data_IF_529348310583
#
_entry.id   IF_529348310583
#
_cell.length_a   1.000
_cell.length_b   1.000
_cell.length_c   1.000
_cell.angle_alpha   90.00
_cell.angle_beta   90.00
_cell.angle_gamma   90.00
#
_symmetry.space_group_name_H-M   'P 1'
#
loop_
_entity.id
_entity.type
_entity.pdbx_description
1 polymer ?
#
# COMPACT_ATOMS: atom_id res chain seq x y z
N UNK A 1 6.48 7.83 -4.61
CA UNK A 1 6.65 6.18 -5.21
C UNK A 1 7.41 5.34 -5.79
N UNK A 2 7.93 6.54 -6.57
CA UNK A 2 9.46 5.20 -8.00
C UNK A 2 10.41 4.98 -6.51
N UNK A 3 10.54 5.82 -6.08
CA UNK A 3 11.94 5.04 -4.93
C UNK A 3 11.82 4.21 -4.38
N UNK A 4 10.57 3.43 -4.29
CA UNK A 4 10.08 2.50 -3.65
C UNK A 4 9.94 1.16 -4.05
N UNK A 5 9.14 1.83 -5.77
CA UNK A 5 8.99 0.86 -6.24
C UNK A 5 10.62 0.06 -7.09
N UNK A 6 11.78 1.10 -7.49
CA UNK A 6 13.04 1.19 -7.22
C UNK A 6 13.21 0.19 -5.92
N UNK A 7 13.51 0.24 -4.79
CA UNK A 7 13.82 -0.88 -4.29
C UNK A 7 13.26 -1.95 -3.89
N UNK A 8 11.87 -2.34 -4.04
CA UNK A 8 11.57 -3.54 -3.73
C UNK A 8 11.06 -3.80 -5.49
N UNK A 9 11.57 -3.29 -6.52
CA UNK A 9 11.19 -3.67 -7.77
C UNK A 9 9.26 -3.97 -8.44
N UNK A 10 9.85 -4.12 -9.16
CA UNK A 10 7.75 -4.11 -9.79
C UNK A 10 7.77 -5.40 -10.46
N UNK A 11 6.99 -5.90 -9.95
CA UNK A 11 6.42 -7.28 -10.84
C UNK A 11 5.07 -6.79 -11.79
N UNK A 12 5.45 -7.01 -13.61
CA UNK A 12 5.05 -6.46 -14.10
C UNK A 12 3.87 -7.72 -14.54
N UNK A 13 3.31 -8.91 -13.83
CA UNK A 13 2.57 -9.72 -13.09
C UNK A 13 0.90 -9.08 -12.62
N UNK A 14 1.53 -7.71 -11.49
CA UNK A 14 0.87 -7.41 -10.83
C UNK A 14 -0.35 -6.46 -11.16
N UNK A 15 -1.68 -6.47 -11.11
CA UNK A 15 -2.28 -5.21 -11.25
C UNK A 15 -2.47 -4.14 -10.70
N UNK A 16 -1.65 -3.86 -9.68
CA UNK A 16 -1.23 -2.68 -8.96
C UNK A 16 -0.10 -2.82 -8.47
N UNK A 17 1.30 -1.89 -8.36
CA UNK A 17 2.58 -1.63 -7.77
C UNK A 17 2.75 -1.29 -6.08
N UNK A 18 3.38 -1.77 -5.72
CA UNK A 18 3.94 -1.72 -4.21
C UNK A 18 3.68 -0.36 -3.83
N UNK A 19 4.74 0.75 -4.67
CA UNK A 19 4.40 2.07 -4.55
C UNK A 19 2.91 2.39 -4.17
N UNK A 20 1.80 1.79 -5.14
CA UNK A 20 0.34 2.44 -5.06
C UNK A 20 -0.20 1.64 -4.18
N UNK A 21 0.08 0.66 -3.60
CA UNK A 21 -0.85 0.10 -2.48
C UNK A 21 -0.04 0.08 -1.04
N UNK A 22 1.35 1.55 -1.07
CA UNK A 22 1.56 2.26 -0.33
C UNK A 22 0.66 3.25 0.17
N UNK A 23 0.61 3.71 -0.98
CA UNK A 23 -0.39 5.20 -1.44
C UNK A 23 -1.10 4.98 -0.45
N UNK A 24 -2.26 3.85 -0.94
CA UNK A 24 -3.15 3.61 -0.38
C UNK A 24 -3.43 3.34 1.22
N UNK A 25 -2.01 2.63 1.77
CA UNK A 25 -1.76 2.44 3.66
C UNK A 25 -1.91 3.55 3.97
N UNK A 26 -1.21 4.71 3.53
CA UNK A 26 -0.86 5.76 4.03
C UNK A 26 -2.42 6.85 3.70
N UNK A 27 -3.25 6.65 2.84
CA UNK A 27 -4.21 7.39 3.16
C UNK A 27 -5.16 6.62 3.44
N UNK A 28 -5.50 5.75 3.82
CA UNK A 28 -6.08 4.47 5.06
C UNK A 28 -6.33 4.91 6.00
N UNK A 29 -4.89 4.89 6.34
CA UNK A 29 -4.05 5.06 8.04
C UNK A 29 -4.30 6.26 8.19
N UNK A 30 -4.99 7.24 7.92
CA UNK A 30 -5.19 8.46 7.77
C UNK A 30 -7.09 8.62 8.71
N UNK A 31 -7.75 7.52 8.06
CA UNK A 31 -9.15 7.19 7.94
C UNK A 31 -9.21 6.19 8.82
N UNK A 32 -8.57 4.85 8.64
CA UNK A 32 -9.13 3.19 9.35
C UNK A 32 -8.29 2.62 10.26
N UNK A 33 -7.94 2.89 11.00
CA UNK A 33 -7.37 2.67 12.25
C UNK A 33 -7.88 1.70 13.13
N UNK A 34 -7.84 0.27 13.10
CA UNK A 34 -8.43 -0.83 14.18
C UNK A 34 -9.14 -1.64 12.82
N UNK A 35 -9.65 -2.15 11.75
CA UNK A 35 -10.82 -2.49 11.29
C UNK A 35 -9.98 -4.03 10.13
N UNK A 36 -10.81 -4.66 9.87
CA UNK A 36 -10.15 -5.94 9.10
C UNK A 36 -8.98 -5.61 7.92
N UNK A 37 -8.28 -6.50 7.62
CA UNK A 37 -7.63 -5.99 5.97
C UNK A 37 -8.58 -6.19 5.04
N UNK A 38 -9.24 -7.59 4.90
CA UNK A 38 -10.34 -7.73 3.96
C UNK A 38 -11.53 -6.53 4.00
N UNK A 39 -11.38 -5.23 4.24
CA UNK A 39 -12.30 -4.39 4.49
C UNK A 39 -11.77 -2.86 3.56
N UNK A 40 -9.77 -3.23 3.50
CA UNK A 40 -9.44 -1.99 2.94
C UNK A 40 -9.95 -2.03 1.24
N UNK A 41 -10.57 -2.69 0.93
CA UNK A 41 -10.99 -2.43 -0.98
C UNK A 41 -12.04 -1.70 -0.87
N UNK A 42 -12.78 -2.00 0.13
CA UNK A 42 -14.21 -1.18 0.50
C UNK A 42 -14.04 0.69 1.39
N UNK A 43 -12.61 0.72 1.49
CA UNK A 43 -11.94 2.02 1.96
C UNK A 43 -12.23 2.42 0.79
N UNK A 44 -12.57 2.43 -0.81
CA UNK A 44 -11.96 2.58 -1.96
C UNK A 44 -13.07 2.79 -2.75
N UNK A 45 -14.24 2.18 -2.86
CA UNK A 45 -15.46 2.10 -3.22
C UNK A 45 -16.32 3.21 -3.23
N UNK A 46 -16.14 4.25 -1.94
CA UNK A 46 -17.19 5.10 -2.18
C UNK A 46 -15.66 6.46 -2.63
N UNK A 47 -14.74 6.48 -2.87
CA UNK A 47 -13.17 7.29 -3.59
C UNK A 47 -13.18 7.17 -5.20
N UNK A 48 -12.51 8.18 -5.46
CA UNK A 48 -12.05 8.22 -6.65
C UNK A 48 -10.60 7.84 -6.84
N UNK A 49 -10.58 6.44 -6.55
CA UNK A 49 -9.36 5.71 -6.67
C UNK A 49 -8.49 5.94 -7.72
N UNK A 50 -8.97 6.01 -8.77
CA UNK A 50 -8.01 6.50 -9.87
C UNK A 50 -7.11 7.53 -9.89
N UNK A 51 -8.01 8.42 -9.51
CA UNK A 51 -7.45 10.54 -9.04
C UNK A 51 -6.58 9.99 -7.79
N UNK A 52 -6.85 8.57 -7.49
CA UNK A 52 -6.00 8.94 -6.08
C UNK A 52 -4.56 8.32 -5.95
N UNK A 53 -4.61 6.91 -6.84
CA UNK A 53 -3.72 5.73 -6.78
C UNK A 53 -3.09 5.38 -8.66
N UNK A 54 -4.26 5.99 -9.38
CA UNK A 54 -3.47 6.06 -10.63
C UNK A 54 -4.81 5.77 -11.71
N UNK A 55 -4.54 5.97 -13.07
CA UNK A 55 -5.65 5.48 -13.62
C UNK A 55 -5.38 4.07 -14.26
N UNK A 56 -6.80 3.42 -14.21
CA UNK A 56 -6.99 1.72 -14.59
C UNK A 56 -6.73 1.17 -13.13
N UNK A 57 -6.70 1.81 -12.41
CA UNK A 57 -6.27 1.28 -10.74
C UNK A 57 -8.20 0.86 -10.26
N UNK A 58 -8.14 -0.72 -9.76
CA UNK A 58 -9.55 -0.83 -8.96
C UNK A 58 -9.33 -0.90 -7.78
N UNK A 59 -10.08 -0.88 -6.79
CA UNK A 59 -10.25 -1.09 -5.22
C UNK A 59 -9.95 -2.71 -4.98
N UNK A 60 -10.21 -3.42 -6.06
CA UNK A 60 -10.63 -4.90 -6.16
C UNK A 60 -9.19 -5.43 -6.06
N UNK A 61 -8.06 -4.56 -6.63
CA UNK A 61 -6.71 -4.81 -6.70
C UNK A 61 -6.12 -4.91 -5.22
N UNK A 62 -6.62 -4.13 -4.37
CA UNK A 62 -6.14 -3.94 -2.78
C UNK A 62 -6.85 -4.87 -1.86
N UNK A 63 -6.73 -6.04 -2.43
CA UNK A 63 -6.74 -7.23 -1.25
C UNK A 63 -5.90 -7.48 -0.24
N UNK A 64 -6.58 -8.19 0.89
CA UNK A 64 -5.58 -8.78 2.08
C UNK A 64 -4.32 -9.63 1.60
N UNK A 65 -4.46 -10.18 1.03
CA UNK A 65 -3.60 -11.33 0.30
C UNK A 65 -2.31 -9.92 -0.10
N UNK A 66 -2.77 -9.32 -1.33
CA UNK A 66 -1.76 -8.32 -1.92
C UNK A 66 -0.96 -7.16 -0.83
N UNK A 67 -1.75 -6.62 0.00
CA UNK A 67 -1.58 -5.92 1.60
C UNK A 67 -0.48 -6.71 2.07
N UNK A 68 -0.57 -7.90 2.58
CA UNK A 68 -0.17 -8.49 3.53
C UNK A 68 1.18 -8.99 2.80
N UNK A 69 1.18 -8.72 1.53
CA UNK A 69 2.89 -9.33 1.10
C UNK A 69 3.73 -7.92 0.87
N UNK A 70 2.78 -6.72 0.96
CA UNK A 70 3.14 -5.07 0.57
C UNK A 70 4.00 -5.41 1.97
N UNK A 71 3.16 -5.29 3.00
CA UNK A 71 3.78 -5.10 4.41
C UNK A 71 4.69 -5.97 4.83
N UNK A 72 4.82 -7.24 4.52
CA UNK A 72 5.71 -7.83 5.00
C UNK A 72 7.26 -7.08 4.19
N UNK A 73 7.26 -6.73 2.67
CA UNK A 73 8.63 -6.48 2.11
C UNK A 73 8.51 -5.24 2.77
N UNK A 74 8.11 -4.01 3.37
CA UNK A 74 7.68 -3.07 3.84
C UNK A 74 8.42 -3.04 5.43
N UNK A 75 8.00 -4.33 6.30
CA UNK A 75 8.59 -4.58 7.72
C UNK A 75 10.33 -4.80 7.24
N UNK A 76 10.75 -5.72 6.21
CA UNK A 76 12.22 -6.17 6.13
C UNK A 76 12.63 -4.75 5.63
N UNK A 77 12.16 -4.09 4.97
CA UNK A 77 12.46 -2.99 4.24
C UNK A 77 13.17 -1.84 5.67
N UNK A 78 11.82 -1.89 6.57
CA UNK A 78 11.84 -1.03 7.43
C UNK A 78 13.31 -1.55 8.75
N UNK A 79 13.14 -2.23 8.91
CA UNK A 79 14.31 -2.97 9.45
C UNK A 79 15.84 -2.65 9.13
N UNK A 80 15.62 -2.87 7.79
CA UNK A 80 16.96 -2.46 7.44
C UNK A 80 17.33 -1.57 7.44
N UNK A 81 16.27 -0.15 7.43
CA UNK A 81 16.29 1.20 7.08
C UNK A 81 15.45 2.35 7.57
N UNK A 82 15.95 2.59 9.08
CA UNK A 82 15.16 2.94 10.46
C UNK A 82 14.94 4.77 9.83
N UNK A 83 15.43 5.00 8.90
CA UNK A 83 15.00 6.59 8.64
C UNK A 83 14.08 6.57 7.63
N UNK A 84 14.00 5.22 6.84
CA UNK A 84 13.04 5.29 5.67
C UNK A 84 11.88 6.06 6.15
N UNK A 85 10.80 6.80 4.78
CA UNK A 85 9.80 7.09 4.71
C UNK A 85 8.19 5.94 5.39
N UNK A 86 8.94 4.66 4.48
CA UNK A 86 8.39 3.72 4.93
C UNK A 86 8.41 3.29 6.46
N UNK A 87 9.42 3.52 7.32
CA UNK A 87 9.20 3.22 9.04
C UNK A 87 8.38 3.86 9.29
N UNK A 88 7.56 5.02 8.89
CA UNK A 88 6.52 5.82 9.16
C UNK A 88 5.31 5.08 8.93
N UNK A 89 5.00 4.31 7.98
CA UNK A 89 4.19 3.56 7.88
C UNK A 89 4.19 2.26 8.82
N UNK A 90 5.00 1.27 9.05
CA UNK A 90 4.98 0.35 10.09
C UNK A 90 4.74 1.12 11.56
N UNK A 91 5.22 1.96 11.62
CA UNK A 91 4.55 2.65 13.27
C UNK A 91 3.20 2.99 13.50
N UNK A 92 2.48 3.30 11.89
CA UNK A 92 1.61 3.74 11.42
C UNK A 92 -0.26 2.46 12.20
N UNK A 93 0.72 1.30 11.92
CA UNK A 93 -0.01 0.26 11.94
C UNK A 93 0.27 -0.71 13.00
#
# INVERSE_FOLDING_TARGET
>A
MELINQKLGVDNGEKIATGQVIKALILNGLGMVSRPLYLFSQFFEDKAIEKLLGTGINSEYLNDDKIGRVMDDIYQLGLTNLGSPVYVVIKLW
#
